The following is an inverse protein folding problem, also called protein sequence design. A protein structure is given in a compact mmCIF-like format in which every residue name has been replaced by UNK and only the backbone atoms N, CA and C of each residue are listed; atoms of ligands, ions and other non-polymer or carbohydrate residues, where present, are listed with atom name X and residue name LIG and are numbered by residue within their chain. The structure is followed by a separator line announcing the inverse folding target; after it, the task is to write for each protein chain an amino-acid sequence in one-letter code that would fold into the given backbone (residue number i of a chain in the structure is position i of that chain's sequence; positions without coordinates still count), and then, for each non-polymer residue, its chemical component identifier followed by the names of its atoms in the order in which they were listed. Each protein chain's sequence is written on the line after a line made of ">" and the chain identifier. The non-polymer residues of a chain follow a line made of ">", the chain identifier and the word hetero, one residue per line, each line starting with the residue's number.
data_IF_109826286316
#
_entry.id   IF_109826286316
#
_cell.length_a   1.000
_cell.length_b   1.000
_cell.length_c   1.000
_cell.angle_alpha   90.00
_cell.angle_beta   90.00
_cell.angle_gamma   90.00
#
_symmetry.space_group_name_H-M   'P 1'
#
loop_
_entity.id
_entity.type
_entity.pdbx_description
1 polymer ?
#
# COMPACT_ATOMS: atom_id res chain seq x y z
N UNK A 1 -2.17 -68.53 62.38
CA UNK A 1 -1.39 -66.95 62.40
C UNK A 1 0.21 -66.93 62.11
N UNK A 2 1.39 -66.87 61.12
CA UNK A 2 2.34 -66.44 61.07
C UNK A 2 2.96 -65.25 60.30
N UNK A 3 3.78 -65.18 60.63
CA UNK A 3 4.16 -63.93 60.40
C UNK A 3 5.38 -64.30 59.06
N UNK A 4 5.55 -62.53 58.47
CA UNK A 4 6.45 -62.35 57.55
C UNK A 4 7.90 -62.59 57.49
N UNK A 5 8.16 -62.99 56.03
CA UNK A 5 9.43 -62.60 55.68
C UNK A 5 9.62 -62.82 53.94
N UNK A 6 10.05 -61.46 53.91
CA UNK A 6 10.62 -61.13 52.88
C UNK A 6 11.46 -61.47 51.64
N UNK A 7 11.71 -61.71 50.59
CA UNK A 7 12.60 -62.28 50.01
C UNK A 7 12.84 -61.20 48.29
N UNK A 8 14.05 -61.01 48.78
CA UNK A 8 15.18 -60.02 47.70
C UNK A 8 15.02 -60.73 46.06
N UNK A 9 14.13 -60.13 45.11
CA UNK A 9 14.91 -60.30 44.03
C UNK A 9 15.55 -58.82 43.25
N UNK A 10 16.73 -58.72 43.11
CA UNK A 10 17.36 -57.90 42.70
C UNK A 10 17.08 -58.04 40.80
N UNK A 11 16.80 -56.99 40.35
CA UNK A 11 17.03 -56.74 38.48
C UNK A 11 17.63 -54.81 38.04
N UNK A 12 18.78 -55.71 37.91
CA UNK A 12 19.32 -54.14 37.61
C UNK A 12 19.11 -53.89 36.24
N UNK A 13 18.09 -52.89 36.41
CA UNK A 13 17.77 -52.06 34.52
C UNK A 13 18.90 -51.16 34.27
N UNK A 14 19.46 -51.64 33.37
CA UNK A 14 20.43 -50.52 32.54
C UNK A 14 19.54 -49.56 32.48
N UNK A 15 19.37 -47.98 32.50
CA UNK A 15 18.96 -47.09 31.98
C UNK A 15 19.88 -46.79 30.88
N UNK A 16 19.87 -46.68 29.72
CA UNK A 16 20.61 -46.45 28.89
C UNK A 16 20.14 -44.65 28.37
N UNK A 17 20.60 -43.73 28.76
CA UNK A 17 20.47 -42.62 28.83
C UNK A 17 20.81 -42.38 27.07
N UNK A 18 19.47 -42.02 26.39
CA UNK A 18 20.26 -41.43 25.30
C UNK A 18 19.65 -40.28 25.21
N UNK A 19 20.42 -39.70 24.92
CA UNK A 19 20.45 -38.32 25.07
C UNK A 19 19.68 -37.87 23.69
N UNK A 20 19.10 -37.39 23.54
CA UNK A 20 18.32 -36.53 23.16
C UNK A 20 18.32 -35.63 22.50
N UNK A 21 18.54 -35.17 21.01
CA UNK A 21 19.14 -33.99 20.79
C UNK A 21 17.94 -32.66 20.61
N UNK A 22 18.07 -31.73 21.44
CA UNK A 22 17.19 -30.86 21.39
C UNK A 22 16.79 -30.51 19.96
N UNK A 23 15.29 -30.76 19.17
CA UNK A 23 15.38 -29.95 18.17
C UNK A 23 14.17 -28.95 18.45
N UNK A 24 15.56 -27.96 18.03
CA UNK A 24 15.05 -26.28 18.82
C UNK A 24 13.70 -26.03 17.37
N UNK A 25 12.13 -25.95 17.93
CA UNK A 25 11.27 -25.55 17.54
C UNK A 25 11.48 -24.02 16.93
N UNK A 26 11.07 -24.31 15.91
CA UNK A 26 11.23 -22.83 15.16
C UNK A 26 9.86 -21.74 15.69
N UNK A 27 10.27 -21.10 17.03
CA UNK A 27 9.23 -20.36 17.26
C UNK A 27 8.40 -19.18 16.30
N UNK A 28 7.16 -20.22 15.75
CA UNK A 28 6.30 -19.11 15.13
C UNK A 28 5.52 -17.85 15.78
N UNK A 29 6.44 -17.02 16.31
CA UNK A 29 5.91 -15.86 16.84
C UNK A 29 5.30 -14.57 15.86
N UNK A 30 4.98 -15.10 14.26
CA UNK A 30 4.57 -14.26 13.29
C UNK A 30 2.91 -13.66 13.61
N UNK A 31 2.14 -12.84 14.82
CA UNK A 31 0.98 -13.03 14.45
C UNK A 31 0.53 -12.66 12.78
N UNK A 32 -0.69 -13.27 12.81
CA UNK A 32 -1.19 -13.24 11.12
C UNK A 32 -1.05 -11.85 11.34
N UNK A 33 -0.44 -11.29 10.06
CA UNK A 33 -0.53 -9.98 9.78
C UNK A 33 -1.82 -10.07 8.63
N UNK A 34 -3.35 -9.37 9.29
CA UNK A 34 -4.09 -9.39 8.70
C UNK A 34 -4.22 -7.81 7.83
N UNK A 35 -4.01 -8.15 6.46
CA UNK A 35 -3.92 -7.03 5.63
C UNK A 35 -5.92 -7.07 5.44
N UNK A 36 -5.73 -5.66 6.33
CA UNK A 36 -6.98 -5.12 6.10
C UNK A 36 -7.29 -4.03 5.01
N UNK A 37 -7.60 -5.03 4.26
CA UNK A 37 -7.99 -3.86 2.63
C UNK A 37 -8.98 -2.76 3.59
N UNK A 38 -8.41 -1.56 3.80
CA UNK A 38 -8.81 -0.17 3.64
C UNK A 38 -9.16 0.29 2.38
N UNK A 39 -10.69 -0.35 2.46
CA UNK A 39 -11.38 -0.09 0.68
C UNK A 39 -11.63 1.55 0.88
N UNK A 40 -10.59 2.05 0.60
CA UNK A 40 -10.82 3.57 0.28
C UNK A 40 -11.82 4.08 -0.80
N UNK A 41 -13.06 4.15 -0.42
CA UNK A 41 -14.10 4.35 -1.43
C UNK A 41 -13.63 5.90 -1.66
N UNK A 42 -13.93 6.29 -2.99
CA UNK A 42 -13.69 7.39 -3.78
C UNK A 42 -15.27 7.69 -3.49
N UNK A 43 -15.46 9.51 -2.32
CA UNK A 43 -16.72 9.90 -2.06
C UNK A 43 -17.55 9.65 -3.66
N UNK A 44 -18.84 9.74 -3.47
CA UNK A 44 -19.52 9.80 -4.70
C UNK A 44 -19.61 11.12 -5.55
N UNK A 45 -19.02 12.30 -5.16
CA UNK A 45 -19.09 13.56 -5.79
C UNK A 45 -17.71 13.59 -6.73
N UNK A 46 -16.98 12.91 -6.46
CA UNK A 46 -15.82 12.64 -7.24
C UNK A 46 -15.46 11.50 -8.12
N UNK A 47 -16.35 10.64 -8.23
CA UNK A 47 -16.93 9.50 -9.41
C UNK A 47 -16.98 10.27 -10.86
N UNK A 48 -16.06 9.31 -11.23
CA UNK A 48 -16.27 10.04 -13.23
C UNK A 48 -17.85 10.28 -13.41
N UNK A 49 -17.99 11.54 -14.06
CA UNK A 49 -19.70 11.71 -14.38
C UNK A 49 -19.52 12.46 -15.59
N UNK A 50 -20.74 12.73 -16.57
CA UNK A 50 -20.94 13.51 -17.60
C UNK A 50 -21.67 14.57 -17.02
N UNK A 51 -20.99 15.92 -17.38
CA UNK A 51 -21.69 17.08 -17.11
C UNK A 51 -21.50 18.19 -17.67
N UNK A 52 -22.39 19.23 -18.10
CA UNK A 52 -22.93 20.31 -18.48
C UNK A 52 -21.24 21.07 -18.05
N UNK A 53 -20.92 21.83 -19.30
CA UNK A 53 -19.56 22.88 -19.29
C UNK A 53 -19.62 23.40 -20.11
N UNK A 54 -19.80 25.15 -20.06
CA UNK A 54 -19.98 25.91 -20.45
C UNK A 54 -18.69 26.27 -21.02
N UNK A 55 -17.50 26.03 -22.47
CA UNK A 55 -16.48 26.59 -22.16
C UNK A 55 -16.36 27.23 -23.54
N UNK A 56 -15.66 27.52 -24.27
CA UNK A 56 -14.76 28.38 -25.60
C UNK A 56 -13.57 27.31 -25.95
N UNK A 57 -13.29 26.07 -25.34
CA UNK A 57 -12.54 25.23 -25.43
C UNK A 57 -12.67 24.24 -26.44
N UNK A 58 -11.65 23.59 -27.25
CA UNK A 58 -11.99 22.82 -28.30
C UNK A 58 -12.08 21.21 -27.73
N UNK A 59 -13.13 20.45 -28.46
CA UNK A 59 -13.11 18.85 -28.08
C UNK A 59 -11.42 18.30 -27.76
N UNK A 60 -11.43 17.47 -26.71
CA UNK A 60 -9.63 17.05 -26.42
C UNK A 60 -9.46 17.55 -25.70
N UNK A 61 -9.30 19.33 -25.14
CA UNK A 61 -9.12 19.92 -24.18
C UNK A 61 -8.98 19.20 -22.53
N UNK A 62 -8.11 19.29 -21.42
CA UNK A 62 -8.29 19.06 -20.76
C UNK A 62 -8.28 20.43 -19.50
N UNK A 63 -9.50 20.57 -19.31
CA UNK A 63 -9.34 21.95 -17.87
C UNK A 63 -9.36 21.18 -16.62
N UNK A 64 -8.42 21.63 -15.61
CA UNK A 64 -7.78 21.26 -14.12
C UNK A 64 -8.28 22.53 -13.25
N UNK A 65 -9.21 22.24 -12.27
CA UNK A 65 -9.79 22.67 -11.39
C UNK A 65 -9.28 22.43 -10.00
N UNK A 66 -8.01 22.66 -9.70
CA UNK A 66 -7.45 22.49 -7.92
C UNK A 66 -8.23 23.00 -7.33
N UNK A 67 -8.60 23.60 -7.12
CA UNK A 67 -9.47 24.34 -5.94
C UNK A 67 -10.73 23.40 -5.48
N UNK A 68 -11.66 22.84 -6.94
CA UNK A 68 -12.70 22.11 -6.58
C UNK A 68 -12.26 20.45 -7.14
N UNK A 69 -10.66 20.07 -7.05
CA UNK A 69 -10.25 19.02 -7.35
C UNK A 69 -11.05 18.13 -8.53
N UNK A 70 -10.86 19.13 -9.72
CA UNK A 70 -11.58 18.18 -10.27
C UNK A 70 -11.15 18.47 -12.11
N UNK A 71 -11.14 17.33 -12.35
CA UNK A 71 -10.41 17.38 -14.27
C UNK A 71 -11.99 17.72 -14.91
N UNK A 72 -11.60 18.48 -15.82
CA UNK A 72 -12.94 18.58 -17.12
C UNK A 72 -12.08 17.77 -18.63
N UNK A 73 -12.67 16.83 -19.17
CA UNK A 73 -12.33 16.41 -20.56
C UNK A 73 -12.93 16.60 -21.49
N UNK A 74 -12.94 17.73 -22.13
CA UNK A 74 -14.03 18.56 -23.11
C UNK A 74 -14.26 17.44 -24.47
N UNK A 75 -15.61 16.60 -24.27
CA UNK A 75 -15.99 15.96 -25.29
C UNK A 75 -16.54 16.74 -26.80
N UNK A 76 -17.66 17.99 -26.19
CA UNK A 76 -18.49 18.21 -27.56
C UNK A 76 -18.94 19.75 -27.07
N UNK A 77 -19.32 20.61 -27.71
CA UNK A 77 -20.26 21.58 -26.95
C UNK A 77 -20.67 22.22 -25.81
N UNK A 78 -20.69 22.40 -24.81
CA UNK A 78 -20.94 22.17 -23.72
C UNK A 78 -21.05 21.02 -23.15
N UNK A 79 -20.59 19.90 -23.34
CA UNK A 79 -20.27 18.71 -22.62
C UNK A 79 -18.57 18.22 -22.37
N UNK A 80 -18.64 17.83 -20.67
CA UNK A 80 -17.47 17.15 -20.39
C UNK A 80 -17.68 16.29 -19.96
N UNK A 81 -16.60 14.98 -19.69
CA UNK A 81 -16.35 13.76 -18.45
C UNK A 81 -15.80 15.01 -17.37
N UNK A 82 -16.60 14.45 -16.36
CA UNK A 82 -15.96 14.82 -14.92
C UNK A 82 -14.88 13.92 -14.02
N UNK A 83 -13.54 14.14 -14.18
CA UNK A 83 -13.09 13.29 -12.81
C UNK A 83 -12.77 13.98 -11.58
N UNK A 84 -12.54 13.49 -10.44
CA UNK A 84 -11.59 13.88 -9.18
C UNK A 84 -10.69 13.39 -9.45
N UNK A 85 -9.25 14.44 -8.68
CA UNK A 85 -8.12 14.36 -9.28
C UNK A 85 -7.26 14.73 -7.62
N UNK A 86 -6.60 13.99 -7.17
CA UNK A 86 -5.39 14.21 -6.23
C UNK A 86 -4.64 15.33 -6.26
N UNK A 87 -4.80 16.56 -5.81
CA UNK A 87 -3.93 17.59 -5.67
C UNK A 87 -2.85 17.85 -4.75
N UNK A 88 -1.11 17.49 -5.30
CA UNK A 88 -0.07 17.73 -4.20
C UNK A 88 -0.73 18.96 -3.15
N UNK A 89 0.18 19.06 -1.86
CA UNK A 89 0.38 19.50 -0.92
C UNK A 89 0.72 21.54 -1.13
N UNK A 90 0.02 22.18 -0.63
CA UNK A 90 0.10 23.26 -1.03
C UNK A 90 1.87 24.22 -1.24
N UNK A 91 2.06 24.88 -2.06
CA UNK A 91 3.06 25.30 -2.30
C UNK A 91 3.96 24.42 -3.34
N UNK A 92 3.52 23.61 -3.99
CA UNK A 92 4.38 22.51 -4.88
C UNK A 92 3.07 22.46 -6.30
N UNK A 93 1.96 23.37 -6.17
CA UNK A 93 1.08 23.97 -7.54
C UNK A 93 1.84 24.56 -8.50
N UNK A 94 1.46 24.32 -9.70
CA UNK A 94 1.32 24.83 -10.45
C UNK A 94 0.35 25.37 -11.57
N UNK A 95 0.38 26.60 -12.36
CA UNK A 95 -0.76 27.37 -12.97
C UNK A 95 -0.50 27.60 -14.73
N UNK A 96 -1.42 27.45 -15.91
CA UNK A 96 -0.81 28.05 -17.09
C UNK A 96 -1.73 26.90 -17.82
N UNK A 97 -1.18 27.13 -19.29
CA UNK A 97 -1.89 26.11 -20.43
C UNK A 97 -0.09 25.30 -21.17
N UNK A 98 -0.41 24.40 -21.35
CA UNK A 98 0.30 23.17 -21.42
C UNK A 98 0.15 21.79 -22.96
N UNK A 99 0.45 21.57 -23.50
CA UNK A 99 0.15 20.35 -23.93
C UNK A 99 0.66 18.92 -23.54
N UNK A 100 -0.03 18.02 -23.48
CA UNK A 100 0.67 16.79 -23.27
C UNK A 100 1.72 16.16 -24.17
N UNK A 101 2.88 16.16 -23.43
CA UNK A 101 4.37 15.69 -24.89
C UNK A 101 4.37 14.47 -24.77
N UNK A 102 4.08 13.67 -23.69
CA UNK A 102 4.55 12.17 -23.28
C UNK A 102 3.36 11.78 -22.58
N UNK A 103 2.82 10.47 -22.96
CA UNK A 103 2.30 9.32 -22.60
C UNK A 103 2.91 7.79 -22.66
N UNK A 104 2.96 7.36 -21.38
CA UNK A 104 3.47 6.31 -21.17
C UNK A 104 3.18 5.40 -19.66
N UNK A 105 2.34 4.10 -20.62
CA UNK A 105 1.91 2.72 -19.58
C UNK A 105 3.10 2.55 -18.68
N UNK A 106 2.60 2.35 -17.37
CA UNK A 106 3.33 1.66 -16.15
C UNK A 106 4.52 2.41 -16.18
N UNK A 107 4.99 3.64 -15.99
CA UNK A 107 6.28 4.87 -16.48
C UNK A 107 6.74 4.64 -15.26
N UNK A 108 8.39 4.47 -15.10
CA UNK A 108 9.37 3.79 -14.33
C UNK A 108 9.04 5.67 -13.75
N UNK A 109 9.59 5.73 -12.70
CA UNK A 109 9.46 6.97 -11.63
C UNK A 109 10.88 7.23 -10.97
N UNK A 110 11.64 8.53 -10.98
CA UNK A 110 12.70 8.72 -10.70
C UNK A 110 12.39 10.09 -9.79
N UNK A 111 12.59 10.10 -8.63
CA UNK A 111 12.13 11.58 -7.40
C UNK A 111 13.23 12.57 -7.62
N UNK A 112 12.44 14.03 -7.85
CA UNK A 112 13.42 15.21 -8.03
C UNK A 112 14.77 14.81 -7.37
N UNK A 113 15.73 16.18 -7.93
CA UNK A 113 17.21 15.74 -7.04
C UNK A 113 17.20 15.98 -5.73
N UNK A 114 16.24 17.20 -5.64
CA UNK A 114 16.08 17.89 -3.90
C UNK A 114 15.24 16.91 -3.07
N UNK A 115 14.47 16.21 -3.66
CA UNK A 115 14.05 14.93 -2.53
C UNK A 115 15.13 14.11 -2.62
N UNK A 116 15.77 13.77 -3.37
CA UNK A 116 17.38 12.60 -3.04
C UNK A 116 18.15 13.53 -2.17
N UNK A 117 18.09 14.57 -2.52
CA UNK A 117 19.62 15.24 -1.29
C UNK A 117 18.47 15.68 0.25
N UNK A 118 17.32 15.61 -0.01
CA UNK A 118 16.63 15.50 1.54
C UNK A 118 16.90 13.84 2.11
N UNK A 119 16.29 13.21 1.31
CA UNK A 119 16.04 11.79 2.03
C UNK A 119 17.56 11.12 2.31
N UNK A 120 18.77 11.78 1.28
CA UNK A 120 20.22 11.42 1.48
C UNK A 120 20.92 11.65 3.10
N UNK A 121 20.20 12.96 3.17
CA UNK A 121 20.80 13.88 4.36
C UNK A 121 20.11 13.62 5.84
N UNK A 122 18.85 12.58 5.76
CA UNK A 122 17.97 12.02 6.38
C UNK A 122 18.61 10.33 6.63
N UNK A 123 19.46 9.71 5.88
CA UNK A 123 20.24 8.48 6.24
C UNK A 123 19.05 7.40 5.20
N UNK A 124 18.34 7.77 4.53
CA UNK A 124 17.08 6.96 4.01
C UNK A 124 18.16 6.40 2.39
N UNK A 125 19.30 6.67 2.28
CA UNK A 125 19.42 6.09 1.09
C UNK A 125 20.91 6.63 1.00
#
# INVERSE_FOLDING_TARGET
>A
MLKVASGLVAAGIAFSVAIMPAVAQPVHDAAPVVRVAQSKFVKPQYKRKLVRLVTDEVPGTIIVDTNNKYLYFVESKNRATRYGIGVGRDGFGWSGVVKVGRKAEWPSWTPPAEMRIREARKGHI
#
